data_IF_423969137659
#
_entry.id   IF_423969137659
#
_cell.length_a   1.000
_cell.length_b   1.000
_cell.length_c   1.000
_cell.angle_alpha   90.00
_cell.angle_beta   90.00
_cell.angle_gamma   90.00
#
_symmetry.space_group_name_H-M   'P 1'
#
loop_
_entity.id
_entity.type
_entity.pdbx_description
1 polymer ?
#
# COMPACT_ATOMS: atom_id res chain seq x y z
N UNK A 1 -11.67 -10.41 1.62
CA UNK A 1 -12.91 -10.05 1.74
C UNK A 1 -13.37 -10.25 0.64
N UNK A 2 -15.10 -11.29 0.29
CA UNK A 2 -15.30 -11.15 -1.00
C UNK A 2 -15.85 -10.34 -1.68
N UNK A 3 -15.43 -10.82 -3.27
CA UNK A 3 -15.51 -9.82 -4.58
C UNK A 3 -14.09 -8.30 -4.29
N UNK A 4 -13.11 -8.44 -3.68
CA UNK A 4 -12.39 -7.65 -3.84
C UNK A 4 -11.25 -8.81 -4.34
N UNK A 5 -10.14 -8.38 -5.31
CA UNK A 5 -9.43 -9.07 -6.16
C UNK A 5 -8.10 -8.27 -5.99
N UNK A 6 -6.78 -8.70 -5.19
CA UNK A 6 -5.45 -8.20 -5.49
C UNK A 6 -4.61 -8.66 -6.38
N UNK A 7 -4.65 -7.78 -7.36
CA UNK A 7 -3.72 -8.28 -8.40
C UNK A 7 -2.45 -6.88 -8.65
N UNK A 8 -1.68 -7.00 -9.74
CA UNK A 8 -0.38 -6.29 -10.03
C UNK A 8 -0.87 -5.35 -11.28
N UNK A 9 -0.10 -4.22 -11.19
CA UNK A 9 -0.27 -3.68 -12.53
C UNK A 9 1.26 -4.30 -13.18
N UNK A 10 0.99 -4.15 -14.65
CA UNK A 10 1.76 -4.48 -15.66
C UNK A 10 2.92 -3.81 -15.87
N UNK A 11 3.07 -2.39 -14.69
CA UNK A 11 3.96 -1.01 -15.44
C UNK A 11 5.06 -0.68 -14.28
N UNK A 12 4.60 -0.90 -12.98
CA UNK A 12 5.34 -0.78 -12.08
C UNK A 12 5.12 -1.74 -10.79
N UNK A 13 4.68 -3.01 -10.89
CA UNK A 13 4.17 -3.91 -9.83
C UNK A 13 3.53 -3.45 -8.60
N UNK A 14 2.35 -2.26 -8.64
CA UNK A 14 2.20 -1.91 -7.61
C UNK A 14 0.66 -3.10 -7.86
N UNK A 15 0.10 -2.73 -6.42
CA UNK A 15 -0.79 -3.42 -5.82
C UNK A 15 -2.03 -2.69 -6.77
N UNK A 16 -2.76 -3.74 -7.38
CA UNK A 16 -4.17 -2.87 -8.08
C UNK A 16 -4.78 -3.68 -7.18
N UNK A 17 -6.02 -3.15 -6.78
CA UNK A 17 -7.01 -3.51 -5.54
C UNK A 17 -8.63 -3.65 -6.69
N UNK A 18 -8.92 -4.85 -7.47
CA UNK A 18 -10.10 -4.39 -7.77
C UNK A 18 -11.34 -4.98 -7.04
N UNK A 19 -12.93 -4.17 -7.47
CA UNK A 19 -13.63 -4.55 -6.58
C UNK A 19 -15.07 -5.18 -7.60
N UNK A 20 -16.14 -6.27 -7.57
CA UNK A 20 -16.98 -6.52 -8.50
C UNK A 20 -15.97 -6.80 -10.13
N UNK A 21 -14.80 -7.22 -10.13
CA UNK A 21 -14.37 -6.79 -11.25
C UNK A 21 -13.86 -5.54 -12.05
N UNK A 22 -14.29 -4.28 -11.52
CA UNK A 22 -13.55 -3.23 -11.91
C UNK A 22 -12.45 -3.14 -11.57
N UNK A 23 -11.30 -2.84 -12.64
CA UNK A 23 -9.87 -3.12 -11.93
C UNK A 23 -9.47 -1.51 -12.61
N UNK A 24 -8.52 -0.16 -12.05
CA UNK A 24 -7.92 1.07 -12.48
C UNK A 24 -6.48 0.64 -12.65
N UNK A 25 -5.73 0.99 -13.38
CA UNK A 25 -3.97 0.86 -13.20
C UNK A 25 -3.56 2.20 -11.82
N UNK A 26 -4.17 2.75 -11.61
CA UNK A 26 -4.21 3.86 -10.53
C UNK A 26 -4.78 3.79 -9.26
N UNK A 27 -5.90 2.24 -9.02
CA UNK A 27 -6.74 2.43 -7.89
C UNK A 27 -7.77 3.34 -7.60
N UNK A 28 -7.98 4.32 -9.18
CA UNK A 28 -9.35 5.64 -9.01
C UNK A 28 -10.59 5.38 -8.33
N UNK A 29 -10.58 3.42 -8.74
CA UNK A 29 -12.58 3.74 -9.22
C UNK A 29 -12.43 3.21 -6.86
N UNK A 30 -11.53 3.34 -6.42
CA UNK A 30 -11.58 3.09 -4.88
C UNK A 30 -11.10 3.95 -4.08
N UNK A 31 -11.93 4.96 -3.41
CA UNK A 31 -11.61 6.08 -2.24
C UNK A 31 -11.09 5.12 -1.36
N UNK A 32 -9.03 5.56 -1.14
CA UNK A 32 -8.92 5.80 0.07
C UNK A 32 -8.59 6.52 1.03
N UNK A 33 -8.75 6.24 2.25
CA UNK A 33 -8.80 7.17 3.39
C UNK A 33 -8.08 6.66 4.52
N UNK A 34 -7.39 7.56 4.74
CA UNK A 34 -6.10 7.37 6.33
C UNK A 34 -7.16 8.38 7.45
N UNK A 35 -7.59 7.75 8.34
CA UNK A 35 -8.58 8.65 9.24
C UNK A 35 -9.25 9.35 8.73
N UNK A 36 -9.84 8.77 7.79
CA UNK A 36 -11.15 9.67 6.94
C UNK A 36 -10.52 10.68 5.91
N UNK A 37 -9.55 10.72 5.77
CA UNK A 37 -8.52 12.27 4.91
C UNK A 37 -8.03 11.20 3.59
N UNK A 38 -8.68 11.55 2.52
CA UNK A 38 -8.60 10.85 1.19
C UNK A 38 -6.98 10.72 0.77
N UNK A 39 -6.29 9.77 0.31
CA UNK A 39 -5.09 9.17 0.01
C UNK A 39 -4.88 9.55 -1.34
N UNK A 40 -3.75 10.10 -1.84
CA UNK A 40 -3.48 10.37 -4.21
C UNK A 40 -2.52 10.44 -3.53
N UNK A 41 -1.96 9.81 -4.65
CA UNK A 41 -0.59 9.83 -4.83
C UNK A 41 -0.50 11.30 -5.61
N UNK A 42 0.51 12.54 -5.97
CA UNK A 42 0.77 13.42 -6.56
C UNK A 42 0.83 13.57 -7.85
N UNK A 43 1.80 12.46 -8.05
CA UNK A 43 2.68 12.06 -9.14
C UNK A 43 1.90 10.81 -10.59
N UNK A 44 1.16 10.44 -9.94
CA UNK A 44 0.72 9.30 -10.84
C UNK A 44 -0.75 9.57 -11.25
N UNK A 45 -0.99 10.07 -9.40
CA UNK A 45 -3.02 10.13 -9.07
C UNK A 45 -3.33 8.51 -8.60
N UNK A 46 -2.34 7.28 -8.18
CA UNK A 46 -2.95 6.31 -7.76
C UNK A 46 -3.61 6.81 -5.86
N UNK A 47 -4.53 6.27 -5.88
CA UNK A 47 -4.83 6.26 -4.47
C UNK A 47 -4.95 5.47 -3.56
N UNK A 48 -4.16 3.93 -3.92
CA UNK A 48 -3.56 3.36 -2.78
C UNK A 48 -2.48 3.69 -2.26
N UNK A 49 -1.29 4.97 -2.66
CA UNK A 49 -0.28 4.93 -2.31
C UNK A 49 0.12 4.98 -0.51
N UNK A 50 -1.40 4.89 0.11
CA UNK A 50 -0.85 5.02 1.77
C UNK A 50 -0.52 3.64 2.27
N UNK A 51 -0.69 2.43 1.29
CA UNK A 51 -0.52 1.04 1.58
C UNK A 51 0.74 0.26 1.97
N UNK A 52 2.08 1.63 1.10
CA UNK A 52 3.01 1.45 1.61
C UNK A 52 3.88 2.33 2.56
N UNK A 53 3.00 3.47 2.96
CA UNK A 53 3.18 4.56 4.10
C UNK A 53 3.20 4.80 5.60
N UNK A 54 1.85 3.52 5.81
CA UNK A 54 1.58 3.15 7.14
C UNK A 54 1.96 2.28 7.76
N UNK A 55 2.40 1.90 8.91
CA UNK A 55 3.26 0.95 9.30
C UNK A 55 1.83 0.26 10.03
N UNK A 56 1.52 -1.70 9.50
CA UNK A 56 0.99 -2.23 9.75
C UNK A 56 0.51 -2.37 11.47
N UNK A 57 1.09 -2.03 12.15
CA UNK A 57 0.46 -2.88 13.84
C UNK A 57 0.15 -1.06 14.47
N UNK A 58 0.44 0.03 13.69
CA UNK A 58 -0.28 1.13 14.33
C UNK A 58 -1.63 1.01 13.42
N UNK A 59 -2.27 0.27 12.46
CA UNK A 59 -3.21 0.00 12.45
C UNK A 59 -4.27 -0.41 13.05
N UNK A 60 -5.56 0.13 13.68
CA UNK A 60 -6.41 -0.41 14.43
C UNK A 60 -7.39 -1.34 14.05
N UNK A 61 -8.27 -0.83 12.64
CA UNK A 61 -8.80 -1.61 11.84
C UNK A 61 -9.18 -1.00 10.21
N UNK A 62 -9.25 -1.60 9.38
CA UNK A 62 -9.61 -1.53 8.39
C UNK A 62 -10.98 -1.45 8.00
N UNK A 63 -11.68 0.05 7.32
CA UNK A 63 -13.04 -0.38 6.99
C UNK A 63 -13.66 -0.67 5.52
N UNK A 64 -14.59 -1.00 5.09
CA UNK A 64 -14.83 -1.20 3.68
C UNK A 64 -16.22 -0.88 3.45
N UNK A 65 -16.82 -0.16 3.06
CA UNK A 65 -17.81 0.40 2.32
C UNK A 65 -17.85 -0.21 1.05
N UNK A 66 -18.79 -1.50 0.58
CA UNK A 66 -19.11 -1.83 -0.64
C UNK A 66 -20.26 -1.26 -1.28
N UNK A 67 -20.07 -0.44 -2.20
CA UNK A 67 -21.00 -0.03 -3.86
C UNK A 67 -20.46 1.31 -3.84
N UNK A 68 -21.91 1.97 -4.73
CA UNK A 68 -21.26 3.62 -5.02
C UNK A 68 -20.97 4.66 -3.96
N UNK A 69 -20.40 4.44 -3.49
CA UNK A 69 -19.92 5.97 -2.34
C UNK A 69 -19.88 7.06 -2.55
N UNK A 70 -20.01 7.53 -4.07
CA UNK A 70 -20.02 8.56 -4.97
C UNK A 70 -20.95 9.62 -4.52
N UNK A 71 -22.32 9.33 -3.69
CA UNK A 71 -22.49 10.21 -3.46
C UNK A 71 -22.51 11.31 -2.36
N UNK A 72 -21.54 10.70 -1.44
CA UNK A 72 -20.81 11.19 -0.11
C UNK A 72 -19.62 11.51 -0.36
N UNK A 73 -18.86 11.17 -1.42
CA UNK A 73 -17.26 10.82 -1.26
C UNK A 73 -16.79 11.36 -2.84
N UNK A 74 -17.82 11.76 -3.31
CA UNK A 74 -16.94 12.01 -5.01
C UNK A 74 -17.06 10.73 -5.64
N UNK A 75 -16.74 11.37 -7.02
CA UNK A 75 -15.99 10.55 -7.81
C UNK A 75 -15.01 9.30 -7.84
N UNK A 76 -14.01 9.47 -7.27
CA UNK A 76 -13.10 8.52 -6.61
C UNK A 76 -13.67 7.11 -5.64
N UNK A 77 -15.07 7.33 -5.29
CA UNK A 77 -15.70 6.04 -4.69
C UNK A 77 -16.96 5.51 -5.43
N UNK A 78 -16.24 5.06 -6.25
CA UNK A 78 -17.11 4.78 -7.94
C UNK A 78 -17.61 3.17 -6.82
N UNK A 79 -16.71 2.34 -7.00
CA UNK A 79 -16.47 1.11 -6.64
C UNK A 79 -16.39 0.54 -5.29
N UNK A 80 -15.73 1.38 -4.14
CA UNK A 80 -15.60 0.86 -2.67
C UNK A 80 -15.05 2.76 -1.94
N UNK A 81 -15.45 2.47 -0.96
CA UNK A 81 -14.52 2.97 0.09
C UNK A 81 -13.43 2.60 1.13
N UNK A 82 -12.47 2.40 1.28
CA UNK A 82 -11.33 1.76 2.16
C UNK A 82 -10.88 2.80 3.00
N UNK A 83 -11.48 2.86 4.54
CA UNK A 83 -10.65 3.15 5.59
C UNK A 83 -10.16 2.86 6.36
N UNK A 84 -8.52 3.34 6.32
CA UNK A 84 -7.71 2.60 7.02
C UNK A 84 -8.28 3.29 8.63
N UNK A 85 -8.16 2.81 8.99
CA UNK A 85 -8.19 3.64 11.12
C UNK A 85 -6.63 3.24 11.63
N UNK A 86 -6.58 4.21 12.17
CA UNK A 86 -4.65 4.05 13.32
C UNK A 86 -5.49 4.26 14.84
N UNK A 87 -4.51 3.72 15.35
CA UNK A 87 -4.65 3.95 16.56
C UNK A 87 -4.27 4.61 17.71
N UNK A 88 -5.20 5.63 18.46
CA UNK A 88 -5.19 6.80 18.80
C UNK A 88 -5.27 6.92 20.57
N UNK A 89 -5.41 5.48 20.73
CA UNK A 89 -5.32 5.31 22.45
C UNK A 89 -3.93 4.53 22.55
N UNK A 90 -3.23 4.75 23.81
CA UNK A 90 -2.34 3.95 23.76
C UNK A 90 -2.40 2.70 24.30
N UNK A 91 -1.63 1.77 23.46
CA UNK A 91 -1.75 0.25 23.99
C UNK A 91 -1.43 -0.18 25.59
N UNK A 92 -1.73 -1.38 26.07
CA UNK A 92 -1.78 -1.75 27.38
C UNK A 92 0.07 -1.98 27.46
N UNK A 93 0.61 -2.65 25.86
CA UNK A 93 1.43 -3.08 26.16
C UNK A 93 2.23 -2.77 25.04
N UNK A 94 3.53 -2.35 24.73
CA UNK A 94 4.52 -2.11 23.44
C UNK A 94 4.75 -3.95 22.90
N UNK A 95 4.63 -3.74 21.36
CA UNK A 95 5.10 -4.42 20.55
C UNK A 95 6.41 -4.39 19.99
N UNK A 96 7.01 -5.70 19.72
CA UNK A 96 7.82 -5.63 18.66
C UNK A 96 7.52 -6.67 17.77
N UNK A 97 7.74 -6.64 16.70
CA UNK A 97 7.95 -7.91 15.80
C UNK A 97 9.46 -8.03 15.01
N UNK A 98 9.76 -9.30 14.45
CA UNK A 98 10.59 -9.91 14.01
C UNK A 98 10.35 -10.79 12.76
N UNK A 99 10.48 -10.95 11.82
CA UNK A 99 10.43 -11.93 10.64
C UNK A 99 11.42 -12.18 9.63
N UNK A 100 11.28 -13.41 9.10
CA UNK A 100 11.99 -13.56 8.16
C UNK A 100 11.34 -14.73 7.34
N UNK A 101 11.51 -14.32 5.75
CA UNK A 101 11.04 -15.50 5.27
C UNK A 101 11.40 -15.73 3.74
N UNK A 102 10.53 -16.51 2.86
CA UNK A 102 11.09 -16.51 1.43
C UNK A 102 11.73 -15.12 0.58
N UNK A 103 12.57 -15.57 -0.04
CA UNK A 103 12.72 -14.25 -0.94
C UNK A 103 13.81 -13.39 -0.42
N UNK A 104 14.57 -14.04 0.49
CA UNK A 104 15.35 -13.28 1.70
C UNK A 104 14.50 -12.03 2.25
N UNK A 105 13.34 -12.73 2.59
CA UNK A 105 12.77 -11.23 3.30
C UNK A 105 12.46 -11.29 4.54
N UNK A 106 13.09 -10.08 5.57
CA UNK A 106 13.04 -9.52 6.74
C UNK A 106 12.18 -8.25 7.01
N UNK A 107 11.68 -8.79 8.44
CA UNK A 107 10.72 -7.78 8.75
C UNK A 107 11.35 -7.31 10.24
N UNK A 108 11.16 -6.17 10.05
CA UNK A 108 11.22 -6.00 12.10
C UNK A 108 10.21 -4.68 12.39
N UNK A 109 9.05 -4.78 13.30
CA UNK A 109 8.22 -3.23 13.45
C UNK A 109 8.07 -3.50 14.99
N UNK A 110 7.79 -2.21 15.29
CA UNK A 110 7.63 -1.45 16.63
C UNK A 110 6.07 -1.07 17.13
N UNK A 111 5.77 -1.32 17.83
CA UNK A 111 4.13 -0.02 18.08
C UNK A 111 4.37 0.21 19.33
N UNK A 112 3.94 0.99 19.92
CA UNK A 112 3.98 0.93 21.23
C UNK A 112 3.63 2.75 21.31
N UNK A 113 3.17 3.10 22.80
CA UNK A 113 2.47 4.45 23.00
C UNK A 113 2.50 4.54 24.71
N UNK A 114 2.22 5.75 25.12
CA UNK A 114 2.17 5.78 26.46
C UNK A 114 1.39 7.56 26.09
N UNK A 115 0.59 7.87 28.03
CA UNK A 115 0.14 8.98 27.78
C UNK A 115 0.94 9.77 28.91
N UNK A 116 0.96 10.80 28.45
CA UNK A 116 2.00 12.22 29.06
C UNK A 116 0.55 13.40 29.48
N UNK A 117 0.74 13.64 30.51
CA UNK A 117 -0.70 14.50 31.19
C UNK A 117 -2.12 14.16 30.41
N UNK A 118 -2.43 15.33 30.00
CA UNK A 118 -3.48 15.30 29.19
C UNK A 118 -3.35 14.62 27.17
N UNK A 119 -2.13 14.29 26.91
CA UNK A 119 -1.70 13.49 25.45
C UNK A 119 -1.65 12.16 25.55
N UNK A 120 -2.07 11.45 24.44
CA UNK A 120 -1.77 9.79 24.02
C UNK A 120 -1.14 10.19 23.00
N UNK A 121 -0.02 9.44 23.20
CA UNK A 121 0.99 9.19 22.06
C UNK A 121 0.91 8.05 21.73
N UNK A 122 0.44 7.70 20.25
CA UNK A 122 1.17 6.16 20.03
C UNK A 122 1.73 6.40 18.31
N UNK A 123 2.69 5.57 18.30
CA UNK A 123 3.77 5.43 17.65
C UNK A 123 3.89 4.15 17.29
N UNK A 124 4.39 4.08 15.51
CA UNK A 124 4.88 2.49 15.01
C UNK A 124 6.46 3.27 14.02
N UNK A 125 6.90 2.00 14.20
CA UNK A 125 7.84 1.58 13.79
C UNK A 125 7.81 0.59 12.24
N UNK A 126 8.65 0.34 10.99
CA UNK A 126 8.19 -0.63 10.34
C UNK A 126 9.90 -0.74 9.62
N UNK A 127 10.55 -1.59 9.43
CA UNK A 127 11.43 -1.81 8.44
C UNK A 127 11.28 -3.66 7.78
N UNK A 128 11.22 -3.06 6.26
CA UNK A 128 10.69 -4.60 5.66
C UNK A 128 11.69 -4.29 4.55
N UNK A 129 12.50 -5.45 3.81
CA UNK A 129 13.44 -5.97 3.11
C UNK A 129 13.18 -6.86 2.23
N UNK A 130 13.21 -7.29 0.99
CA UNK A 130 13.25 -8.81 0.29
C UNK A 130 13.59 -8.53 -1.32
N UNK A 131 14.09 -9.63 -1.83
CA UNK A 131 14.46 -9.41 -3.01
C UNK A 131 13.19 -10.08 -4.33
N UNK A 132 12.03 -9.93 -3.71
CA UNK A 132 10.93 -10.46 -4.56
C UNK A 132 10.71 -11.45 -4.87
N UNK A 133 9.93 -12.06 -6.14
CA UNK A 133 9.98 -12.92 -6.67
C UNK A 133 10.66 -12.63 -8.05
N UNK A 134 11.38 -11.62 -8.59
CA UNK A 134 11.91 -11.89 -9.97
C UNK A 134 11.06 -12.54 -10.85
N UNK A 135 10.70 -11.96 -11.20
CA UNK A 135 10.01 -13.35 -12.94
C UNK A 135 10.50 -12.55 -14.19
N UNK A 136 10.80 -14.08 -14.73
CA UNK A 136 11.08 -13.65 -15.99
C UNK A 136 10.23 -13.06 -17.11
N UNK A 137 10.80 -11.88 -17.54
CA UNK A 137 10.26 -10.72 -18.44
C UNK A 137 10.66 -11.81 -20.13
N UNK A 138 9.87 -11.98 -20.47
CA UNK A 138 10.23 -13.20 -21.68
C UNK A 138 10.55 -11.95 -23.11
N UNK A 139 9.64 -10.75 -23.28
CA UNK A 139 9.46 -9.39 -24.12
C UNK A 139 8.86 -8.22 -23.07
N UNK A 140 9.94 -7.38 -23.85
CA UNK A 140 8.97 -5.89 -23.12
C UNK A 140 8.22 -5.13 -24.59
N UNK A 141 7.97 -4.35 -24.30
CA UNK A 141 7.40 -3.21 -25.62
C UNK A 141 8.71 -2.79 -26.30
N UNK A 142 9.61 -2.79 -25.65
CA UNK A 142 11.27 -2.03 -26.14
C UNK A 142 11.46 -3.18 -27.05
N UNK A 143 10.94 -4.76 -27.06
CA UNK A 143 11.63 -6.07 -27.58
C UNK A 143 10.79 -5.61 -28.89
N UNK A 144 9.57 -5.41 -28.92
CA UNK A 144 8.64 -4.88 -29.97
C UNK A 144 9.16 -4.02 -30.63
N UNK A 145 9.62 -2.63 -30.25
CA UNK A 145 10.11 -1.64 -31.30
C UNK A 145 11.53 -1.90 -31.67
N UNK A 146 12.23 -3.01 -31.28
CA UNK A 146 13.40 -3.60 -31.35
C UNK A 146 13.55 -4.38 -33.08
N UNK A 147 12.17 -5.20 -32.66
CA UNK A 147 11.54 -5.88 -34.21
C UNK A 147 11.31 -4.78 -35.46
N UNK A 148 10.86 -3.59 -34.85
CA UNK A 148 10.27 -2.89 -36.28
C UNK A 148 11.53 -2.29 -36.53
N UNK A 149 12.47 -1.57 -35.75
CA UNK A 149 13.55 -0.22 -35.84
C UNK A 149 14.45 -0.81 -35.98
N UNK A 150 14.53 -2.05 -36.65
CA UNK A 150 16.06 -3.11 -35.99
C UNK A 150 17.02 -2.26 -35.10
N UNK A 151 16.90 -2.29 -33.87
CA UNK A 151 17.42 -1.85 -33.06
C UNK A 151 17.70 -2.82 -31.69
N UNK A 152 18.55 -2.86 -30.95
CA UNK A 152 19.00 -4.15 -30.08
C UNK A 152 18.59 -3.12 -28.46
N UNK A 153 18.23 -2.69 -28.14
CA UNK A 153 18.04 -1.73 -26.81
C UNK A 153 17.13 -2.38 -25.43
N UNK A 154 16.64 -3.34 -25.93
CA UNK A 154 15.80 -4.08 -25.10
C UNK A 154 16.33 -4.90 -24.57
N UNK A 155 16.38 -5.38 -23.01
CA UNK A 155 17.41 -6.22 -22.50
C UNK A 155 16.53 -7.45 -22.20
N UNK A 156 15.48 -7.44 -22.71
CA UNK A 156 14.60 -8.78 -22.63
C UNK A 156 15.14 -9.78 -24.15
N UNK A 157 14.97 -11.36 -23.32
CA UNK A 157 14.75 -11.68 -22.11
C UNK A 157 15.62 -11.53 -20.65
N UNK A 158 15.27 -11.06 -19.42
CA UNK A 158 15.50 -11.20 -18.37
C UNK A 158 14.73 -11.19 -16.93
N UNK A 159 15.48 -11.38 -15.71
CA UNK A 159 14.57 -11.34 -14.72
C UNK A 159 14.59 -9.79 -14.31
N UNK A 160 13.25 -9.64 -13.75
CA UNK A 160 12.62 -8.23 -12.81
C UNK A 160 13.18 -7.93 -12.25
N UNK A 161 13.60 -7.14 -11.76
CA UNK A 161 13.86 -6.26 -10.60
C UNK A 161 13.01 -5.85 -9.40
N UNK A 162 12.75 -6.50 -9.19
CA UNK A 162 11.40 -6.90 -7.75
C UNK A 162 11.92 -6.70 -6.05
N UNK A 163 13.57 -6.05 -5.91
CA UNK A 163 13.92 -5.83 -4.65
C UNK A 163 13.07 -4.66 -3.88
N UNK A 164 12.29 -5.05 -2.98
CA UNK A 164 11.97 -4.23 -2.09
C UNK A 164 12.54 -3.96 -0.64
N UNK A 165 12.87 -2.35 -0.39
CA UNK A 165 13.02 -1.76 0.55
C UNK A 165 12.19 -0.65 1.37
N UNK A 166 11.10 -1.43 2.40
CA UNK A 166 10.44 -0.43 2.82
C UNK A 166 10.95 0.19 4.20
N UNK A 167 10.74 1.61 4.39
CA UNK A 167 10.44 2.05 5.71
C UNK A 167 9.14 3.10 6.56
N UNK A 168 8.84 2.87 7.58
CA UNK A 168 7.24 3.43 7.91
C UNK A 168 7.69 3.55 9.21
N UNK A 169 6.90 4.89 9.34
CA UNK A 169 7.01 5.73 10.52
C UNK A 169 5.77 6.27 10.57
N UNK A 170 4.73 5.82 12.09
CA UNK A 170 4.19 6.89 12.38
C UNK A 170 3.79 7.27 13.31
N UNK A 171 3.20 8.86 13.85
CA UNK A 171 2.86 8.94 15.25
C UNK A 171 1.70 9.60 15.28
N UNK A 172 0.68 9.24 16.07
CA UNK A 172 -0.66 10.02 16.31
C UNK A 172 -0.45 10.23 17.76
N UNK A 173 -0.43 11.94 18.09
CA UNK A 173 -0.94 12.25 18.96
C UNK A 173 -2.01 12.40 19.28
N UNK A 174 -2.77 12.77 20.70
CA UNK A 174 -4.39 13.20 20.71
C UNK A 174 -4.57 13.81 22.06
N UNK A 175 -5.06 14.90 22.41
CA UNK A 175 -5.59 15.80 23.31
C UNK A 175 -6.68 15.61 23.97
N UNK A 176 -7.28 14.99 25.03
CA UNK A 176 -8.02 15.10 25.91
C UNK A 176 -8.37 16.53 26.05
N UNK A 177 -10.03 17.27 25.37
CA UNK A 177 -10.02 18.46 25.80
C UNK A 177 -10.85 18.49 27.91
#
# INVERSE_FOLDING_TARGET
>A
VPGFFLGENTIQIEPIISVRGFKSSFNQTILFLLDGIPQTNPVTGDRAAVLGIVPLDIIERVEIMRGPGSALYGADAYSAVVNIITRRAPPQKSQATVGIGSQQMRDARWFGGGRTGHFKIVGALEYRETDGNAPLIAADSQTILDGLLGTQASRAPSEANTHLRLFGAQLNVTSEN
#
